data_IF_397629939894
#
_entry.id   IF_397629939894
#
_cell.length_a   1.000
_cell.length_b   1.000
_cell.length_c   1.000
_cell.angle_alpha   90.00
_cell.angle_beta   90.00
_cell.angle_gamma   90.00
#
_symmetry.space_group_name_H-M   'P 1'
#
loop_
_entity.id
_entity.type
_entity.pdbx_description
1 polymer ?
#
# COMPACT_ATOMS: atom_id res chain seq x y z
N UNK A 1 4.23 -36.03 23.61
CA UNK A 1 4.05 -34.82 23.42
C UNK A 1 3.00 -34.61 25.02
N UNK A 2 4.53 -33.88 25.63
CA UNK A 2 3.81 -33.27 26.67
C UNK A 2 3.03 -32.25 27.32
N UNK A 3 2.03 -32.93 28.09
CA UNK A 3 0.66 -31.19 28.30
C UNK A 3 1.02 -30.38 28.47
N UNK A 4 2.77 -29.83 29.26
CA UNK A 4 3.34 -28.37 29.03
C UNK A 4 3.22 -27.92 27.76
N UNK A 5 3.71 -28.78 26.90
CA UNK A 5 4.08 -28.34 25.07
C UNK A 5 2.73 -28.40 24.69
N UNK A 6 1.98 -29.11 24.94
CA UNK A 6 0.52 -28.86 24.43
C UNK A 6 -0.17 -27.39 24.79
N UNK A 7 -0.28 -27.33 26.16
CA UNK A 7 -0.13 -26.15 26.46
C UNK A 7 -0.10 -24.74 25.77
N UNK A 8 1.58 -24.86 25.67
CA UNK A 8 2.20 -23.37 25.02
C UNK A 8 1.63 -23.19 23.77
N UNK A 9 1.75 -24.64 23.06
CA UNK A 9 1.02 -24.57 21.48
C UNK A 9 -0.47 -24.11 21.71
N UNK A 10 -1.00 -24.34 22.10
CA UNK A 10 -2.86 -23.57 22.59
C UNK A 10 -3.05 -22.15 22.68
N UNK A 11 -1.64 -21.79 23.44
CA UNK A 11 -1.58 -20.14 24.03
C UNK A 11 -0.99 -19.70 22.57
N UNK A 12 0.27 -20.07 21.63
CA UNK A 12 0.90 -19.16 20.90
C UNK A 12 -0.27 -19.50 19.44
N UNK A 13 -0.86 -20.53 19.19
CA UNK A 13 -1.46 -20.32 17.87
C UNK A 13 -2.33 -19.16 17.19
N UNK A 14 -3.39 -18.93 18.41
CA UNK A 14 -4.03 -17.82 18.08
C UNK A 14 -3.45 -16.36 18.20
N UNK A 15 -2.13 -16.00 18.98
CA UNK A 15 -1.62 -15.05 18.77
C UNK A 15 -0.81 -14.99 17.60
N UNK A 16 -0.46 -16.09 16.91
CA UNK A 16 0.11 -15.91 15.67
C UNK A 16 -0.28 -15.19 14.51
N UNK A 17 -2.56 -15.84 14.47
CA UNK A 17 -3.34 -15.80 13.41
C UNK A 17 -3.64 -13.92 13.53
N UNK A 18 -3.27 -13.44 15.02
CA UNK A 18 -3.63 -12.09 15.23
C UNK A 18 -2.29 -11.18 14.18
N UNK A 19 -0.91 -11.86 14.01
CA UNK A 19 -0.25 -11.13 13.94
C UNK A 19 0.06 -10.97 12.03
N UNK A 20 -0.61 -12.01 11.41
CA UNK A 20 -1.41 -12.05 9.93
C UNK A 20 -1.20 -10.38 9.53
N UNK A 21 0.12 -10.28 8.38
CA UNK A 21 -0.17 -8.78 8.27
C UNK A 21 -1.12 -8.74 6.97
N UNK A 22 -1.65 -7.85 7.18
CA UNK A 22 -3.41 -7.49 5.86
C UNK A 22 -2.45 -7.12 4.97
N UNK A 23 -2.94 -7.60 3.62
CA UNK A 23 -2.61 -7.10 2.51
C UNK A 23 -3.10 -5.15 2.72
N UNK A 24 -1.74 -4.23 2.03
CA UNK A 24 -2.67 -2.74 2.26
C UNK A 24 -3.35 -2.56 1.11
N UNK A 25 -4.46 -1.86 1.18
CA UNK A 25 -5.92 -1.65 0.37
C UNK A 25 -4.91 -1.01 -0.44
N UNK A 26 -5.59 -1.21 -2.21
CA UNK A 26 -5.26 -0.10 -3.40
C UNK A 26 -5.19 1.21 -3.21
N UNK A 27 -4.64 2.37 -3.80
CA UNK A 27 -5.16 3.63 -3.80
C UNK A 27 -5.14 3.71 -5.52
N UNK A 28 -5.86 4.52 -5.55
CA UNK A 28 -5.87 4.89 -7.31
C UNK A 28 -5.85 6.29 -6.87
N UNK A 29 -4.62 7.28 -8.00
CA UNK A 29 -4.51 7.91 -8.15
C UNK A 29 -4.68 8.74 -9.95
N UNK A 30 -5.65 9.97 -9.66
CA UNK A 30 -5.21 10.58 -11.15
C UNK A 30 -4.42 11.54 -11.09
N UNK A 31 -3.58 11.29 -12.41
CA UNK A 31 -2.29 12.00 -12.68
C UNK A 31 -2.52 13.23 -13.53
N UNK A 32 -1.45 14.03 -12.54
CA UNK A 32 -1.69 15.44 -12.26
C UNK A 32 -3.01 16.15 -11.27
N UNK A 33 -3.61 15.21 -10.95
CA UNK A 33 -4.66 15.26 -9.47
C UNK A 33 -5.30 16.54 -10.66
N UNK A 34 -5.83 17.66 -9.84
CA UNK A 34 -6.99 18.64 -11.02
C UNK A 34 -6.25 19.42 -12.17
N UNK A 35 -4.92 18.70 -12.61
CA UNK A 35 -4.41 19.62 -13.66
C UNK A 35 -4.21 18.47 -14.62
N UNK A 36 -4.30 17.49 -14.56
CA UNK A 36 -4.46 16.30 -15.77
C UNK A 36 -3.36 15.76 -16.21
N UNK A 37 -3.42 15.43 -17.62
CA UNK A 37 -2.39 14.37 -17.93
C UNK A 37 -2.22 15.13 -19.14
N UNK A 38 -1.32 15.43 -20.03
CA UNK A 38 -1.38 16.96 -20.81
C UNK A 38 0.22 16.12 -21.26
N UNK A 39 0.58 16.10 -22.32
CA UNK A 39 1.63 16.80 -23.27
C UNK A 39 2.70 18.06 -23.15
N UNK A 40 3.78 18.06 -22.67
CA UNK A 40 4.51 19.35 -22.83
C UNK A 40 4.16 20.70 -23.11
N UNK A 41 3.59 20.42 -24.96
CA UNK A 41 2.99 21.32 -25.98
C UNK A 41 1.77 22.17 -25.39
N UNK A 42 0.92 20.99 -24.86
CA UNK A 42 -0.70 21.76 -24.24
C UNK A 42 -0.97 22.26 -22.89
N UNK A 43 0.06 21.65 -22.23
CA UNK A 43 0.71 22.31 -20.57
C UNK A 43 1.44 22.41 -19.76
N UNK A 44 2.83 22.81 -20.78
CA UNK A 44 4.03 22.66 -20.08
C UNK A 44 3.80 23.49 -18.75
N UNK A 45 3.07 23.62 -17.69
CA UNK A 45 3.41 24.18 -16.33
C UNK A 45 3.12 23.03 -15.10
N UNK A 46 2.52 22.28 -15.84
CA UNK A 46 2.50 20.49 -15.04
C UNK A 46 3.75 19.89 -14.44
N UNK A 47 4.35 20.01 -13.59
CA UNK A 47 5.31 19.17 -13.07
C UNK A 47 5.26 17.71 -12.53
N UNK A 48 5.07 17.50 -13.87
CA UNK A 48 4.67 15.45 -13.23
C UNK A 48 5.62 14.80 -12.49
N UNK A 49 7.04 15.09 -12.13
CA UNK A 49 8.35 14.88 -10.77
C UNK A 49 7.91 15.19 -9.74
N UNK A 50 7.06 16.74 -9.60
CA UNK A 50 6.88 17.39 -8.05
C UNK A 50 5.76 16.46 -7.39
N UNK A 51 4.68 16.51 -8.78
CA UNK A 51 3.10 15.39 -8.76
C UNK A 51 3.96 14.04 -7.75
N UNK A 52 4.47 13.32 -8.54
CA UNK A 52 4.50 12.03 -8.01
C UNK A 52 5.57 12.11 -6.85
N UNK A 53 6.28 12.99 -6.47
CA UNK A 53 7.30 12.94 -5.58
C UNK A 53 5.91 13.03 -4.15
N UNK A 54 5.18 13.82 -4.37
CA UNK A 54 4.05 13.39 -2.94
C UNK A 54 3.06 12.59 -2.74
N UNK A 55 3.41 11.28 -3.83
CA UNK A 55 2.98 10.22 -3.63
C UNK A 55 3.85 9.07 -3.25
N UNK A 56 3.28 7.77 -2.37
CA UNK A 56 3.67 6.45 -2.06
C UNK A 56 3.22 5.90 -2.75
N UNK A 57 3.72 5.22 -3.60
CA UNK A 57 2.67 3.84 -4.63
C UNK A 57 3.68 2.61 -3.72
N UNK A 58 2.27 1.56 -4.10
CA UNK A 58 2.33 0.41 -3.25
C UNK A 58 1.94 -0.49 -4.33
N UNK A 59 2.18 -2.04 -4.49
CA UNK A 59 1.41 -2.75 -5.42
C UNK A 59 0.67 -2.96 -5.19
N UNK A 60 -0.19 -2.63 -6.73
CA UNK A 60 -1.79 -3.12 -6.35
C UNK A 60 -2.37 -1.40 -6.71
N UNK A 61 -1.53 -0.24 -6.54
CA UNK A 61 -2.26 0.87 -6.71
C UNK A 61 -2.52 0.95 -8.59
N UNK A 62 -3.39 2.27 -8.63
CA UNK A 62 -3.92 2.15 -10.09
C UNK A 62 -3.69 4.04 -10.28
N UNK A 63 -3.69 4.24 -11.48
CA UNK A 63 -3.15 5.37 -12.19
C UNK A 63 -4.47 5.59 -13.39
#
# INVERSE_FOLDING_TARGET
MDSKCRTVLCLLLPLVFLTSSTAQAYTNYTVGDDLGWYDNTENSKINYQKWAAGKNFSLGDFL
#
